data_IF_750956844832
#
_entry.id   IF_750956844832
#
_cell.length_a   1.000
_cell.length_b   1.000
_cell.length_c   1.000
_cell.angle_alpha   90.00
_cell.angle_beta   90.00
_cell.angle_gamma   90.00
#
_symmetry.space_group_name_H-M   'P 1'
#
loop_
_entity.id
_entity.type
_entity.pdbx_description
1 polymer ?
#
# COMPACT_ATOMS: atom_id res chain seq x y z
N UNK A 1 -0.47 -36.94 -18.42
CA UNK A 1 0.68 -36.59 -18.93
C UNK A 1 0.11 -35.20 -18.31
N UNK A 2 0.12 -34.63 -16.97
CA UNK A 2 1.10 -34.04 -16.30
C UNK A 2 1.15 -32.49 -17.04
N UNK A 3 0.05 -31.55 -16.76
CA UNK A 3 0.38 -30.33 -16.68
C UNK A 3 -0.81 -29.75 -16.18
N UNK A 4 -0.78 -29.55 -15.02
CA UNK A 4 -1.89 -28.84 -13.93
C UNK A 4 -1.72 -28.62 -12.60
N UNK A 5 -0.75 -28.72 -12.05
CA UNK A 5 -0.64 -27.83 -10.29
C UNK A 5 1.01 -27.27 -10.34
N UNK A 6 1.33 -26.28 -11.08
CA UNK A 6 2.67 -25.68 -11.31
C UNK A 6 2.70 -24.22 -11.55
N UNK A 7 1.30 -23.59 -10.77
CA UNK A 7 1.16 -21.91 -11.29
C UNK A 7 0.47 -22.05 -10.39
N UNK A 8 0.24 -22.14 -9.35
CA UNK A 8 -0.67 -21.97 -7.50
C UNK A 8 1.00 -21.16 -6.78
N UNK A 9 1.81 -22.20 -7.26
CA UNK A 9 3.22 -22.45 -5.78
C UNK A 9 4.00 -20.88 -6.61
N UNK A 10 3.75 -20.35 -7.94
CA UNK A 10 4.60 -19.09 -7.95
C UNK A 10 3.80 -17.72 -7.82
N UNK A 11 2.53 -17.63 -7.73
CA UNK A 11 1.61 -17.13 -7.27
C UNK A 11 1.90 -16.66 -5.75
N UNK A 12 1.57 -17.46 -5.06
CA UNK A 12 2.19 -17.16 -3.51
C UNK A 12 3.79 -17.11 -3.23
N UNK A 13 4.31 -17.67 -3.76
CA UNK A 13 6.26 -16.97 -3.69
C UNK A 13 6.16 -15.71 -3.82
N UNK A 14 5.60 -15.37 -4.74
CA UNK A 14 5.47 -13.99 -5.68
C UNK A 14 4.85 -13.06 -4.68
N UNK A 15 3.71 -13.21 -4.25
CA UNK A 15 2.81 -12.40 -3.18
C UNK A 15 3.88 -12.18 -1.40
N UNK A 16 3.99 -13.46 -0.98
CA UNK A 16 4.80 -13.43 -0.16
C UNK A 16 5.94 -13.04 0.34
N UNK A 17 6.94 -12.49 -0.67
CA UNK A 17 8.18 -11.73 -0.87
C UNK A 17 7.82 -9.71 -1.55
N UNK A 18 6.93 -9.49 -1.63
CA UNK A 18 6.02 -8.11 -1.83
C UNK A 18 5.10 -8.06 -0.09
N UNK A 19 4.57 -9.07 0.21
CA UNK A 19 3.96 -8.11 1.62
C UNK A 19 5.19 -8.56 2.36
N UNK A 20 6.24 -9.34 2.84
CA UNK A 20 7.15 -9.25 3.52
C UNK A 20 7.79 -7.70 3.55
N UNK A 21 8.45 -7.36 2.01
CA UNK A 21 8.77 -5.88 2.02
C UNK A 21 7.89 -4.90 1.99
N UNK A 22 6.48 -4.61 2.12
CA UNK A 22 5.54 -3.92 2.47
C UNK A 22 5.82 -3.82 3.80
N UNK A 23 5.81 -4.82 4.38
CA UNK A 23 5.88 -4.31 5.70
C UNK A 23 6.89 -3.71 6.52
N UNK A 24 8.54 -4.09 5.85
CA UNK A 24 9.43 -3.48 5.87
C UNK A 24 9.00 -1.85 5.63
N UNK A 25 8.91 -1.50 4.90
CA UNK A 25 8.81 -0.03 4.56
C UNK A 25 7.34 0.47 5.68
N UNK A 26 6.73 -0.46 6.17
CA UNK A 26 5.57 0.57 6.90
C UNK A 26 6.33 0.62 8.52
N UNK A 27 7.41 -0.18 8.58
CA UNK A 27 7.94 -0.58 9.66
C UNK A 27 9.02 0.89 10.01
N UNK A 28 10.01 1.22 8.88
CA UNK A 28 10.36 2.37 8.11
C UNK A 28 9.72 3.67 8.36
N UNK A 29 8.99 3.62 7.99
CA UNK A 29 8.31 5.25 8.13
C UNK A 29 7.79 5.14 9.45
N UNK A 30 7.36 4.12 10.03
CA UNK A 30 6.64 4.30 11.48
C UNK A 30 7.48 5.37 12.26
N UNK A 31 9.05 4.52 11.74
CA UNK A 31 10.06 5.35 12.60
C UNK A 31 10.23 6.92 12.20
N UNK A 32 10.05 7.34 10.85
CA UNK A 32 10.33 8.36 10.97
C UNK A 32 8.82 9.25 10.88
N UNK A 33 7.81 8.94 10.66
CA UNK A 33 6.36 9.64 10.75
C UNK A 33 6.10 9.80 12.77
N UNK A 34 6.70 8.32 13.39
CA UNK A 34 6.63 8.52 15.14
C UNK A 34 4.95 8.42 15.19
N UNK A 35 4.37 7.89 14.13
CA UNK A 35 2.28 7.79 14.62
C UNK A 35 2.76 6.75 15.57
N UNK A 36 1.79 6.68 16.01
CA UNK A 36 0.83 5.75 17.09
C UNK A 36 1.14 4.24 16.38
N UNK A 37 1.66 2.90 16.96
CA UNK A 37 1.69 1.99 16.32
C UNK A 37 -0.05 1.44 15.92
N UNK A 38 -0.93 1.81 16.75
CA UNK A 38 -1.93 1.32 16.97
C UNK A 38 -2.73 1.93 16.04
N UNK A 39 -2.60 3.00 15.18
CA UNK A 39 -3.29 3.60 14.40
C UNK A 39 -2.80 3.45 12.92
N UNK A 40 -2.04 2.79 12.76
CA UNK A 40 -1.13 2.00 11.57
C UNK A 40 -1.56 1.14 11.52
N UNK A 41 -1.74 0.10 12.47
CA UNK A 41 -2.97 -1.32 12.66
C UNK A 41 -3.95 -0.76 11.99
N UNK A 42 -4.70 0.33 12.47
CA UNK A 42 -6.06 0.45 12.14
C UNK A 42 -6.11 0.62 10.29
N UNK A 43 -5.19 1.85 10.26
CA UNK A 43 -5.41 1.79 8.79
C UNK A 43 -4.65 0.55 7.91
N UNK A 44 -3.87 0.02 7.92
CA UNK A 44 -3.73 -1.45 7.86
C UNK A 44 -5.12 -2.78 7.65
N UNK A 45 -6.35 -2.25 8.88
CA UNK A 45 -7.46 -2.88 8.64
C UNK A 45 -8.18 -2.17 7.83
N UNK A 46 -7.83 -0.71 7.53
CA UNK A 46 -9.06 -0.23 6.60
C UNK A 46 -10.12 0.79 7.38
N UNK A 47 -9.63 1.46 8.80
CA UNK A 47 -10.03 1.97 9.65
C UNK A 47 -9.03 3.30 9.88
N UNK A 48 -9.65 3.99 8.92
CA UNK A 48 -8.83 5.69 8.94
C UNK A 48 -9.18 6.44 10.45
N UNK A 49 -7.73 7.43 10.65
CA UNK A 49 -8.24 8.59 11.71
C UNK A 49 -7.67 9.74 10.88
N UNK A 50 -8.08 11.00 10.58
CA UNK A 50 -7.43 11.79 10.37
C UNK A 50 -6.20 12.13 11.23
N UNK A 51 -5.04 11.95 11.05
CA UNK A 51 -3.65 11.67 12.29
C UNK A 51 -2.91 12.46 10.71
N UNK A 52 -2.43 13.55 11.20
CA UNK A 52 -0.88 14.05 10.54
C UNK A 52 0.13 13.47 10.80
N UNK A 53 0.23 12.53 11.83
CA UNK A 53 1.51 11.54 11.70
C UNK A 53 1.10 10.79 11.16
N UNK A 54 -0.15 10.30 10.97
CA UNK A 54 -0.48 8.92 10.02
C UNK A 54 -0.39 9.58 8.08
N UNK A 55 -0.73 10.91 8.34
CA UNK A 55 -0.61 11.07 6.86
C UNK A 55 0.62 10.97 6.03
N UNK A 56 1.66 11.37 7.11
CA UNK A 56 3.21 11.38 7.09
C UNK A 56 3.81 10.47 7.06
N UNK A 57 3.07 9.03 7.75
CA UNK A 57 3.49 7.69 7.75
C UNK A 57 3.01 7.05 6.01
N UNK A 58 1.61 7.20 5.35
CA UNK A 58 1.68 7.24 3.95
C UNK A 58 2.53 7.61 3.32
N UNK A 59 2.67 9.13 2.93
CA UNK A 59 3.11 9.88 2.22
C UNK A 59 4.70 8.93 2.03
N UNK A 60 5.44 8.71 3.17
CA UNK A 60 6.82 7.80 3.10
C UNK A 60 5.99 6.68 2.53
N UNK A 61 5.53 6.04 3.14
CA UNK A 61 5.52 5.06 2.58
C UNK A 61 5.33 4.71 1.04
N UNK A 62 4.22 5.79 0.61
CA UNK A 62 4.23 5.98 -1.15
C UNK A 62 5.41 6.18 -1.92
N UNK A 63 6.30 7.11 -1.07
CA UNK A 63 7.23 7.09 -1.74
C UNK A 63 8.74 6.03 -1.94
N UNK A 64 8.48 5.58 -0.69
CA UNK A 64 9.45 4.15 -0.34
C UNK A 64 8.79 3.40 -1.52
N UNK A 65 7.79 2.69 -1.80
CA UNK A 65 7.06 1.67 -2.99
C UNK A 65 7.44 2.34 -4.28
N UNK A 66 7.14 3.98 -4.49
CA UNK A 66 8.06 4.66 -5.86
C UNK A 66 9.41 4.32 -5.62
N UNK A 67 10.38 4.41 -4.54
CA UNK A 67 11.56 4.18 -5.40
C UNK A 67 11.68 2.51 -5.08
N UNK A 68 11.61 2.38 -4.52
CA UNK A 68 11.33 0.24 -4.66
C UNK A 68 10.92 -0.15 -5.81
N UNK A 69 9.98 0.47 -6.77
CA UNK A 69 9.06 -0.59 -7.76
C UNK A 69 9.31 0.74 -8.85
N UNK A 70 10.44 1.46 -9.06
CA UNK A 70 10.85 2.23 -10.23
C UNK A 70 10.12 1.53 -11.08
N UNK A 71 9.31 1.93 -11.75
CA UNK A 71 8.76 1.57 -13.34
C UNK A 71 8.18 0.09 -13.77
N UNK A 72 7.64 -0.62 -12.72
CA UNK A 72 6.69 -1.47 -12.47
C UNK A 72 5.44 -1.44 -11.68
N UNK A 73 4.79 -0.15 -11.98
CA UNK A 73 3.61 0.09 -11.72
C UNK A 73 2.16 -0.83 -11.80
N UNK A 74 2.41 -1.62 -12.74
CA UNK A 74 1.21 -2.53 -12.54
C UNK A 74 1.34 -3.54 -11.25
N UNK A 75 1.85 -3.35 -10.46
CA UNK A 75 1.74 -3.64 -9.03
C UNK A 75 0.67 -2.77 -8.42
N UNK A 76 0.64 -1.60 -9.03
CA UNK A 76 0.03 -0.40 -8.55
C UNK A 76 -1.51 0.02 -9.67
N UNK A 77 -1.68 -0.97 -10.27
CA UNK A 77 -2.60 -0.68 -11.79
C UNK A 77 -4.11 -0.80 -11.62
N UNK A 78 -4.80 0.18 -11.73
CA UNK A 78 -5.86 0.40 -12.28
C UNK A 78 -6.50 1.12 -11.02
N UNK A 79 -6.30 0.59 -9.98
CA UNK A 79 -6.86 1.58 -8.96
C UNK A 79 -6.16 3.05 -8.89
N UNK A 80 -4.49 3.25 -9.41
CA UNK A 80 -4.39 4.56 -8.66
C UNK A 80 -5.08 4.77 -10.15
N UNK A 81 -5.51 4.79 -11.19
CA UNK A 81 -5.79 5.66 -12.33
C UNK A 81 -7.02 6.12 -11.61
N UNK A 82 -7.58 4.93 -11.19
CA UNK A 82 -9.15 5.79 -10.72
C UNK A 82 -8.82 6.85 -9.45
N UNK A 83 -8.07 6.47 -8.53
CA UNK A 83 -7.86 7.33 -7.04
C UNK A 83 -6.86 8.38 -7.11
N UNK A 84 -6.06 8.51 -8.65
CA UNK A 84 -5.28 9.84 -8.61
C UNK A 84 -6.13 11.26 -8.72
N UNK A 85 -6.21 12.05 -7.28
CA UNK A 85 -6.59 13.19 -7.22
C UNK A 85 -5.32 13.88 -6.13
N UNK A 86 -4.97 14.85 -6.89
CA UNK A 86 -3.91 15.56 -5.85
C UNK A 86 -4.70 16.53 -5.26
N UNK A 87 -4.33 16.86 -4.06
CA UNK A 87 -5.26 17.71 -3.06
C UNK A 87 -3.76 18.47 -2.54
N UNK A 88 -3.98 20.06 -1.61
CA UNK A 88 -3.40 21.32 -0.96
C UNK A 88 -2.17 20.62 -0.27
N UNK A 89 -1.88 19.07 0.12
CA UNK A 89 -0.87 18.56 0.29
C UNK A 89 -0.79 17.40 -0.17
N UNK A 90 1.15 16.97 -0.44
CA UNK A 90 1.67 15.52 -0.46
C UNK A 90 0.81 14.62 0.71
N UNK A 91 1.14 15.05 1.97
CA UNK A 91 0.48 13.85 2.88
C UNK A 91 -1.63 14.13 2.44
N UNK A 92 -2.14 14.74 2.19
CA UNK A 92 -3.18 14.48 1.93
C UNK A 92 -3.58 13.85 0.46
N UNK A 93 -2.44 14.13 -0.57
CA UNK A 93 -2.71 12.87 -1.28
C UNK A 93 -2.45 11.57 -1.25
N UNK A 94 -0.81 11.23 -0.73
CA UNK A 94 -0.63 10.05 -0.17
C UNK A 94 -1.52 8.96 0.57
N UNK A 95 -2.31 9.94 1.62
CA UNK A 95 -3.23 9.63 2.31
C UNK A 95 -4.81 9.47 2.00
N UNK A 96 -5.67 10.07 0.96
CA UNK A 96 -6.42 9.89 0.13
C UNK A 96 -6.58 8.60 -0.76
N UNK A 97 -4.84 8.60 -1.86
CA UNK A 97 -5.03 7.75 -2.82
C UNK A 97 -4.73 6.23 -1.99
N UNK A 98 -3.94 6.11 -0.97
CA UNK A 98 -4.40 4.65 -0.10
C UNK A 98 -5.54 4.49 -0.09
N UNK A 99 -6.53 5.04 0.59
CA UNK A 99 -7.83 4.88 1.09
C UNK A 99 -8.32 4.22 -0.21
N UNK A 100 -8.51 5.04 -1.06
CA UNK A 100 -9.19 4.59 -2.53
C UNK A 100 -8.74 3.54 -2.56
N UNK A 101 -7.36 3.37 -2.72
CA UNK A 101 -7.12 2.21 -3.68
C UNK A 101 -6.99 0.86 -2.97
N UNK A 102 -6.97 1.05 -1.66
CA UNK A 102 -7.36 -0.28 -0.53
C UNK A 102 -8.89 -0.25 -0.68
N UNK A 103 -10.23 0.46 -0.96
CA UNK A 103 -11.48 0.59 -1.22
C UNK A 103 -11.92 0.02 -2.91
N UNK A 104 -10.92 0.03 -3.58
CA UNK A 104 -10.67 -0.43 -5.20
C UNK A 104 -10.84 -1.71 -4.81
N UNK A 105 -9.46 -2.32 -4.71
CA UNK A 105 -8.99 -3.59 -3.91
C UNK A 105 -10.25 -4.43 -3.62
N UNK A 106 -10.68 -4.12 -2.09
CA UNK A 106 -11.36 -5.16 -1.37
C UNK A 106 -12.66 -5.19 -2.23
N UNK A 107 -13.43 -3.97 -3.41
CA UNK A 107 -14.36 -4.30 -4.14
C UNK A 107 -13.99 -5.00 -5.16
N UNK A 108 -12.99 -5.37 -5.78
CA UNK A 108 -12.77 -6.25 -6.65
C UNK A 108 -12.54 -7.69 -5.91
N UNK A 109 -12.54 -8.42 -4.64
CA UNK A 109 -13.15 -9.41 -4.47
C UNK A 109 -14.61 -10.28 -3.63
N UNK A 110 -15.29 -9.05 -3.67
CA UNK A 110 -16.63 -9.39 -4.01
C UNK A 110 -17.70 -9.52 -5.24
#
# INVERSE_FOLDING_TARGET
MRVLLTVIACFSITVYATKKDRMKIVEECNKVSGVDKEVVKKAMMGIYVEDPLLKKDMLCYFQQLKDKYKGNMNVISQASVKCTVEYDTPEDTAFNLIKCTRDVFVSSET
#
